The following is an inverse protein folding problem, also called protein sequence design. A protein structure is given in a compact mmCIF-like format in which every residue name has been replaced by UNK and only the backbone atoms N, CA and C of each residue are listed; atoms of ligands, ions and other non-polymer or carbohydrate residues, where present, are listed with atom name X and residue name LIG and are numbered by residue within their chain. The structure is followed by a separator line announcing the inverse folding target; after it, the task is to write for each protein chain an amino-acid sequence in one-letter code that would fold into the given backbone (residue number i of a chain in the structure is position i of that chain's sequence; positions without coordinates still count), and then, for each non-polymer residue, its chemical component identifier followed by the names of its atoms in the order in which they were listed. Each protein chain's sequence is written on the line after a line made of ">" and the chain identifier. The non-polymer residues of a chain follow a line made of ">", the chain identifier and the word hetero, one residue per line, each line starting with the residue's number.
data_IF_691814359413
#
_entry.id   IF_691814359413
#
_cell.length_a   1.000
_cell.length_b   1.000
_cell.length_c   1.000
_cell.angle_alpha   90.00
_cell.angle_beta   90.00
_cell.angle_gamma   90.00
#
_symmetry.space_group_name_H-M   'P 1'
#
loop_
_entity.id
_entity.type
_entity.pdbx_description
1 polymer ?
#
# COMPACT_ATOMS: atom_id res chain seq x y z
N UNK A 1 -12.58 19.20 -1.71
CA UNK A 1 -12.45 18.12 -2.35
C UNK A 1 -13.95 17.03 -2.30
N UNK A 2 -14.18 17.34 -3.47
CA UNK A 2 -15.40 16.27 -4.30
C UNK A 2 -15.17 14.89 -4.65
N UNK A 3 -14.47 13.70 -4.07
CA UNK A 3 -14.29 12.32 -4.60
C UNK A 3 -14.67 11.44 -4.33
N UNK A 4 -15.48 10.36 -5.08
CA UNK A 4 -16.34 9.38 -5.04
C UNK A 4 -15.63 8.13 -4.31
N UNK A 5 -15.35 8.29 -2.79
CA UNK A 5 -14.32 7.28 -2.42
C UNK A 5 -14.98 5.94 -2.16
N UNK A 6 -16.41 5.71 -2.57
CA UNK A 6 -16.71 4.47 -2.86
C UNK A 6 -16.68 3.80 -4.39
N UNK A 7 -16.55 4.48 -5.26
CA UNK A 7 -16.65 4.24 -6.55
C UNK A 7 -14.81 3.62 -6.65
N UNK A 8 -13.95 4.65 -5.91
CA UNK A 8 -12.35 4.81 -6.10
C UNK A 8 -12.01 3.60 -5.54
N UNK A 9 -12.88 2.81 -4.13
CA UNK A 9 -12.57 1.84 -3.70
C UNK A 9 -12.44 0.36 -4.60
N UNK A 10 -13.63 0.49 -5.71
CA UNK A 10 -13.84 -0.59 -6.34
C UNK A 10 -12.84 -0.58 -7.26
N UNK A 11 -12.09 0.53 -7.67
CA UNK A 11 -11.66 1.44 -8.59
C UNK A 11 -10.20 0.21 -8.23
N UNK A 12 -9.75 0.57 -7.28
CA UNK A 12 -8.38 0.64 -6.35
C UNK A 12 -8.31 -1.05 -6.42
N UNK A 13 -9.72 -1.62 -5.71
CA UNK A 13 -9.66 -3.24 -6.12
C UNK A 13 -9.39 -4.12 -7.17
N UNK A 14 -10.20 -3.18 -7.71
CA UNK A 14 -9.72 -4.08 -9.52
C UNK A 14 -8.43 -3.96 -9.55
N UNK A 15 -7.79 -2.47 -9.91
CA UNK A 15 -6.43 -2.40 -9.93
C UNK A 15 -5.65 -3.52 -9.25
N UNK A 16 -5.93 -3.51 -8.22
CA UNK A 16 -5.24 -4.32 -6.96
C UNK A 16 -5.00 -6.29 -7.37
N UNK A 17 -6.07 -6.66 -7.46
CA UNK A 17 -6.68 -7.50 -7.99
C UNK A 17 -5.79 -8.48 -9.86
N UNK A 18 -5.77 -6.98 -10.36
CA UNK A 18 -5.60 -7.17 -11.62
C UNK A 18 -3.41 -7.30 -11.88
N UNK A 19 -3.55 -6.24 -11.13
CA UNK A 19 -1.44 -6.09 -10.81
C UNK A 19 -1.28 -7.24 -10.17
N UNK A 20 -2.19 -7.91 -9.02
CA UNK A 20 -1.35 -9.08 -8.06
C UNK A 20 -1.48 -10.44 -9.11
N UNK A 21 -2.59 -10.83 -10.08
CA UNK A 21 -2.74 -11.79 -10.60
C UNK A 21 -1.26 -11.62 -11.70
N UNK A 22 -1.59 -10.05 -12.16
CA UNK A 22 -0.40 -10.34 -13.51
C UNK A 22 1.10 -10.94 -12.53
N UNK A 23 1.33 -10.18 -11.63
CA UNK A 23 2.78 -10.42 -10.69
C UNK A 23 3.09 -12.17 -10.62
N UNK A 24 1.95 -12.52 -10.43
CA UNK A 24 1.85 -14.07 -10.04
C UNK A 24 2.07 -15.23 -11.20
N UNK A 25 1.32 -14.27 -12.17
CA UNK A 25 1.40 -15.10 -13.51
C UNK A 25 2.85 -14.93 -14.20
N UNK A 26 3.51 -14.37 -14.07
CA UNK A 26 5.13 -13.89 -14.58
C UNK A 26 5.94 -14.09 -13.32
N UNK A 27 5.76 -14.25 -12.11
CA UNK A 27 6.71 -14.78 -11.01
C UNK A 27 6.34 -15.33 -10.15
N UNK A 28 5.31 -15.75 -10.12
CA UNK A 28 5.05 -16.67 -8.99
C UNK A 28 6.74 -18.02 -8.84
N UNK A 29 7.73 -18.08 -9.60
CA UNK A 29 8.61 -19.09 -9.35
C UNK A 29 9.75 -18.57 -8.69
N UNK A 30 9.61 -17.10 -8.68
CA UNK A 30 10.35 -15.74 -7.11
C UNK A 30 9.99 -16.38 -6.06
N UNK A 31 9.00 -16.91 -5.69
CA UNK A 31 8.14 -16.94 -4.05
C UNK A 31 8.52 -15.70 -3.40
N UNK A 32 7.13 -14.83 -3.90
CA UNK A 32 6.45 -14.26 -3.44
C UNK A 32 6.16 -13.77 -2.31
N UNK A 33 6.73 -13.57 -1.38
CA UNK A 33 6.00 -13.03 0.12
C UNK A 33 5.16 -11.96 0.63
N UNK A 34 5.82 -10.92 0.15
CA UNK A 34 4.80 -9.59 -0.18
C UNK A 34 4.07 -9.04 -0.61
N UNK A 35 3.22 -8.31 -0.52
CA UNK A 35 2.19 -7.16 -0.95
C UNK A 35 2.15 -6.18 -0.39
N UNK A 36 1.97 -4.68 -0.96
CA UNK A 36 1.31 -3.62 -0.48
C UNK A 36 0.97 -2.82 -1.33
N UNK A 37 0.03 -1.66 -1.35
CA UNK A 37 -0.70 -0.94 -1.73
C UNK A 37 0.28 0.48 -1.10
N UNK A 38 0.67 1.70 -1.44
CA UNK A 38 1.35 2.86 -0.91
C UNK A 38 0.85 3.87 -1.48
N UNK A 39 1.02 5.05 -0.56
CA UNK A 39 0.81 6.60 -1.67
C UNK A 39 2.07 7.38 -0.94
N UNK A 40 1.78 8.67 -1.78
CA UNK A 40 2.23 9.62 -1.34
C UNK A 40 1.90 10.49 -0.67
N UNK A 41 2.45 11.49 0.50
CA UNK A 41 1.78 12.28 1.42
C UNK A 41 0.65 13.19 1.10
N UNK A 42 1.07 13.49 -0.41
CA UNK A 42 0.05 14.55 -0.85
C UNK A 42 -1.34 13.74 -1.56
N UNK A 43 -1.21 12.44 -1.32
CA UNK A 43 -2.47 11.80 -1.37
C UNK A 43 -2.58 11.96 -2.97
N UNK A 44 -1.71 11.53 -4.00
CA UNK A 44 -1.73 11.95 -5.50
C UNK A 44 -1.62 10.61 -6.45
N UNK A 45 -1.25 9.62 -5.21
CA UNK A 45 -0.57 8.48 -5.78
C UNK A 45 -1.25 7.47 -4.99
N UNK A 46 -1.82 6.02 -5.77
CA UNK A 46 -1.72 4.50 -5.00
C UNK A 46 -0.79 3.90 -6.02
N UNK A 47 0.16 2.81 -5.26
CA UNK A 47 0.78 1.90 -6.38
C UNK A 47 0.84 0.99 -5.86
N UNK A 48 0.70 -0.46 -6.22
CA UNK A 48 1.47 -1.46 -5.60
C UNK A 48 2.95 -1.57 -5.44
N UNK A 49 3.03 -2.66 -4.68
CA UNK A 49 4.33 -2.96 -4.32
C UNK A 49 4.39 -4.68 -4.08
N UNK A 50 5.37 -5.09 -4.55
CA UNK A 50 5.41 -6.81 -4.38
C UNK A 50 6.73 -6.85 -4.19
N UNK A 51 7.14 -8.20 -3.02
CA UNK A 51 8.74 -8.33 -2.76
C UNK A 51 8.33 -9.98 -3.18
N UNK A 52 9.68 -10.55 -3.38
CA UNK A 52 9.89 -12.24 -3.26
C UNK A 52 11.02 -12.43 -2.79
N UNK A 53 11.35 -13.58 -2.20
CA UNK A 53 12.38 -14.11 -1.24
C UNK A 53 13.75 -14.18 -2.58
N UNK A 54 13.61 -14.43 -3.49
CA UNK A 54 14.44 -14.78 -4.35
C UNK A 54 15.13 -12.81 -4.48
N UNK A 55 14.73 -11.87 -4.60
CA UNK A 55 14.97 -11.01 -4.47
C UNK A 55 15.70 -10.57 -3.13
N UNK A 56 14.88 -10.68 -2.18
CA UNK A 56 15.55 -10.14 -1.04
C UNK A 56 16.62 -10.96 -0.76
N UNK A 57 16.90 -12.39 -1.21
CA UNK A 57 18.60 -13.19 -0.56
C UNK A 57 19.53 -12.03 -1.61
N UNK A 58 19.35 -11.63 -2.26
CA UNK A 58 20.62 -10.34 -2.64
C UNK A 58 20.71 -9.34 -2.12
N UNK A 59 19.70 -8.83 -1.31
CA UNK A 59 20.05 -7.43 -0.20
C UNK A 59 21.02 -7.40 0.52
N UNK A 60 21.58 -6.32 1.19
CA UNK A 60 22.53 -6.50 2.00
C UNK A 60 22.33 -7.05 3.49
N UNK A 61 22.80 -7.85 3.95
CA UNK A 61 22.45 -8.75 5.26
C UNK A 61 22.27 -7.61 6.23
N UNK A 62 23.18 -6.62 6.66
CA UNK A 62 23.01 -6.00 7.73
C UNK A 62 21.68 -5.07 7.74
N UNK A 63 21.29 -4.68 6.65
CA UNK A 63 19.96 -4.13 6.32
C UNK A 63 18.84 -4.96 6.08
N UNK A 64 18.86 -6.58 6.57
CA UNK A 64 18.01 -7.22 5.77
C UNK A 64 16.74 -6.64 6.02
N UNK A 65 16.20 -6.86 7.65
CA UNK A 65 14.84 -6.45 7.68
C UNK A 65 14.27 -5.18 7.26
N UNK A 66 15.20 -3.75 6.42
CA UNK A 66 14.55 -2.97 6.26
C UNK A 66 13.75 -3.60 4.63
N UNK A 67 14.53 -4.08 4.15
CA UNK A 67 14.34 -4.59 2.62
C UNK A 67 13.45 -5.80 3.16
N UNK A 68 13.01 -6.38 4.03
CA UNK A 68 11.84 -7.10 4.20
C UNK A 68 10.51 -6.62 3.90
N UNK A 69 10.78 -5.35 4.45
CA UNK A 69 9.40 -4.68 5.05
C UNK A 69 9.17 -3.22 4.74
N UNK A 70 9.49 -2.44 3.33
CA UNK A 70 9.97 -1.19 3.32
C UNK A 70 9.52 -1.34 1.40
N UNK A 71 8.24 -0.90 1.28
CA UNK A 71 7.97 -1.59 -0.04
C UNK A 71 8.80 -0.35 -0.84
N UNK A 72 9.38 0.40 -0.75
CA UNK A 72 10.07 1.60 -1.74
C UNK A 72 11.34 0.95 -1.98
N UNK A 73 11.90 0.04 -1.35
CA UNK A 73 12.69 -0.84 -1.72
C UNK A 73 12.14 -2.95 -2.33
N UNK A 74 11.23 -3.00 -2.89
CA UNK A 74 10.73 -3.96 -3.05
C UNK A 74 11.04 -4.31 -4.52
N UNK A 75 11.54 -5.68 -4.95
CA UNK A 75 12.07 -5.99 -6.53
C UNK A 75 10.82 -5.38 -7.33
N UNK A 76 9.63 -5.32 -7.16
CA UNK A 76 8.12 -5.15 -7.82
C UNK A 76 7.30 -3.92 -7.25
N UNK A 77 7.99 -2.58 -7.39
CA UNK A 77 7.62 -1.23 -6.70
C UNK A 77 6.93 -0.50 -8.04
N UNK A 78 5.85 0.07 -7.77
CA UNK A 78 5.34 0.61 -8.86
C UNK A 78 4.51 0.34 -9.92
N UNK A 79 3.41 0.92 -10.11
CA UNK A 79 2.77 1.06 -11.30
C UNK A 79 3.34 1.04 -12.33
N UNK A 80 2.31 -0.35 -13.31
CA UNK A 80 2.71 -0.83 -14.94
C UNK A 80 1.44 -0.21 -15.75
N UNK A 81 1.66 -0.22 -17.27
CA UNK A 81 1.13 0.29 -17.82
C UNK A 81 0.13 -0.55 -17.86
N UNK A 82 -0.87 -0.16 -17.77
CA UNK A 82 -2.87 -0.77 -17.95
C UNK A 82 -3.00 -1.75 -16.49
N UNK A 83 -2.38 -1.58 -15.77
CA UNK A 83 -2.60 -2.05 -14.11
C UNK A 83 -3.79 -1.38 -13.68
N UNK A 84 -3.90 -0.31 -13.89
CA UNK A 84 -5.45 0.67 -14.08
C UNK A 84 -5.09 1.69 -12.35
N UNK A 85 -4.18 1.71 -12.15
CA UNK A 85 -3.30 2.43 -10.59
C UNK A 85 -2.93 4.04 -11.48
N UNK A 86 -2.12 3.91 -12.66
CA UNK A 86 -1.62 5.37 -13.54
C UNK A 86 -3.57 5.83 -13.53
N UNK A 87 -4.47 5.54 -13.79
CA UNK A 87 -5.66 6.01 -14.36
C UNK A 87 -6.49 6.66 -12.56
N UNK A 88 -5.91 5.76 -11.58
CA UNK A 88 -6.60 6.22 -10.44
C UNK A 88 -5.81 7.22 -9.51
N UNK A 89 -4.07 7.51 -9.75
CA UNK A 89 -3.48 8.27 -9.49
C UNK A 89 -3.92 9.76 -10.40
N UNK A 90 -3.97 9.65 -11.13
CA UNK A 90 -4.90 11.15 -12.54
C UNK A 90 -5.54 11.56 -11.91
N UNK A 91 -6.96 10.54 -11.66
CA UNK A 91 -7.83 11.34 -10.75
C UNK A 91 -7.71 11.61 -9.22
N UNK A 92 -6.68 11.49 -8.59
CA UNK A 92 -6.78 11.97 -7.50
C UNK A 92 -5.88 13.15 -7.68
N UNK A 93 -5.04 13.70 -8.44
CA UNK A 93 -4.24 14.23 -8.60
C UNK A 93 -5.22 15.61 -9.34
N UNK A 94 -6.41 15.17 -10.37
CA UNK A 94 -7.22 16.31 -10.96
C UNK A 94 -8.18 16.64 -9.77
N UNK A 95 -8.54 15.74 -8.81
CA UNK A 95 -9.47 16.15 -7.83
C UNK A 95 -8.71 17.02 -6.72
N UNK A 96 -7.90 17.07 -6.75
CA UNK A 96 -6.62 17.85 -5.34
C UNK A 96 -6.80 19.39 -6.13
N UNK A 97 -6.07 19.02 -7.71
CA UNK A 97 -5.88 20.59 -8.78
C UNK A 97 -6.94 21.53 -8.56
N UNK A 98 -8.21 20.89 -8.91
CA UNK A 98 -9.78 21.07 -9.16
C UNK A 98 -9.62 22.07 -7.78
N UNK A 99 -9.31 21.47 -6.84
CA UNK A 99 -9.62 22.31 -5.33
C UNK A 99 -9.07 23.25 -4.93
N UNK A 100 -7.32 23.10 -5.24
CA UNK A 100 -6.67 24.36 -5.48
C UNK A 100 -6.13 25.47 -6.27
N UNK A 101 -7.69 25.56 -7.11
CA UNK A 101 -7.89 26.60 -8.01
C UNK A 101 -8.78 27.58 -7.25
N UNK A 102 -9.39 27.67 -6.54
CA UNK A 102 -10.52 28.37 -5.68
C UNK A 102 -10.25 28.95 -4.54
N UNK A 103 -9.16 28.80 -3.53
CA UNK A 103 -8.93 29.23 -2.36
C UNK A 103 -7.38 29.37 -1.67
N UNK A 104 -6.77 30.62 -1.28
CA UNK A 104 -5.68 30.53 -0.31
C UNK A 104 -6.24 30.81 1.06
N UNK A 105 -6.78 30.07 2.07
CA UNK A 105 -6.96 30.45 3.44
C UNK A 105 -7.20 28.62 3.93
N UNK A 106 -6.99 29.17 5.50
CA UNK A 106 -6.43 28.23 6.52
C UNK A 106 -7.19 26.81 6.61
N UNK A 107 -8.72 26.46 6.37
CA UNK A 107 -9.81 25.70 6.35
C UNK A 107 -9.34 24.94 4.83
N UNK A 108 -8.53 24.78 3.99
CA UNK A 108 -7.79 24.27 3.16
C UNK A 108 -7.17 23.35 3.71
N UNK A 109 -6.50 23.44 4.89
CA UNK A 109 -5.63 22.38 5.17
C UNK A 109 -6.54 20.87 5.97
N UNK A 110 -7.49 21.51 6.45
CA UNK A 110 -8.89 20.39 7.77
C UNK A 110 -9.85 19.60 6.69
N UNK A 111 -10.08 20.16 5.18
CA UNK A 111 -10.06 19.27 4.44
C UNK A 111 -8.94 18.21 3.34
N UNK A 112 -8.22 18.91 3.24
CA UNK A 112 -7.03 17.87 2.11
C UNK A 112 -6.68 17.04 3.39
N UNK A 113 -6.54 16.93 5.17
CA UNK A 113 -6.38 16.03 5.88
C UNK A 113 -7.37 15.15 5.65
N UNK A 114 -9.08 15.50 6.12
CA UNK A 114 -9.64 14.51 5.91
C UNK A 114 -9.88 13.75 4.39
N UNK A 115 -9.82 14.26 3.27
CA UNK A 115 -9.03 13.21 2.01
C UNK A 115 -7.99 12.72 2.21
N UNK A 116 -6.69 13.10 2.67
CA UNK A 116 -5.88 12.19 2.58
C UNK A 116 -6.12 10.93 3.81
N UNK A 117 -6.82 10.92 4.47
CA UNK A 117 -7.16 9.98 5.83
C UNK A 117 -8.10 9.40 5.36
N UNK A 118 -9.09 10.04 4.45
CA UNK A 118 -9.81 8.94 3.48
C UNK A 118 -9.47 7.80 2.53
N UNK A 119 -8.57 8.45 2.20
CA UNK A 119 -7.49 7.69 1.00
C UNK A 119 -6.94 6.72 1.45
N UNK A 120 -6.35 7.12 2.65
CA UNK A 120 -5.52 6.05 3.26
C UNK A 120 -6.56 4.95 3.84
N UNK A 121 -7.15 5.23 4.65
CA UNK A 121 -8.06 4.51 5.10
C UNK A 121 -8.96 3.50 3.61
N UNK A 122 -9.49 3.89 2.65
CA UNK A 122 -9.91 3.26 1.65
C UNK A 122 -8.75 2.34 0.72
N UNK A 123 -7.35 2.60 1.09
CA UNK A 123 -6.67 1.76 0.11
C UNK A 123 -6.33 0.46 1.51
N UNK A 124 -6.35 0.66 2.51
CA UNK A 124 -6.67 -0.45 3.91
C UNK A 124 -7.36 -1.28 3.73
N UNK A 125 -8.50 -0.63 3.72
CA UNK A 125 -9.79 -1.35 3.45
C UNK A 125 -9.94 -1.99 2.51
N UNK A 126 -9.81 -1.53 1.27
CA UNK A 126 -9.67 -2.61 0.64
C UNK A 126 -8.19 -3.88 0.39
N UNK A 127 -6.88 -3.71 0.88
CA UNK A 127 -6.17 -5.11 1.51
C UNK A 127 -7.00 -5.77 2.35
N UNK A 128 -7.51 -5.12 3.27
CA UNK A 128 -8.54 -6.12 4.24
C UNK A 128 -9.45 -7.25 3.79
N UNK A 129 -10.21 -6.52 3.06
CA UNK A 129 -11.14 -7.29 2.23
C UNK A 129 -10.68 -7.97 1.78
N UNK A 130 -9.93 -8.12 0.53
CA UNK A 130 -8.70 -8.60 0.05
C UNK A 130 -8.26 -10.02 0.36
N UNK A 131 -7.77 -9.36 1.92
CA UNK A 131 -7.26 -10.72 2.76
C UNK A 131 -8.79 -11.30 3.22
N UNK A 132 -9.73 -11.00 3.77
CA UNK A 132 -10.75 -11.55 4.36
C UNK A 132 -11.31 -12.41 3.05
N UNK A 133 -11.07 -12.31 2.04
CA UNK A 133 -11.66 -13.09 0.85
C UNK A 133 -10.56 -14.23 0.38
N UNK A 134 -9.63 -14.26 1.29
CA UNK A 134 -8.23 -15.03 1.02
C UNK A 134 -7.82 -15.05 -0.82
N UNK A 135 -7.79 -13.72 -1.11
CA UNK A 135 -7.71 -13.64 -2.68
C UNK A 135 -6.39 -13.77 -2.49
N UNK A 136 -5.26 -13.38 -2.09
CA UNK A 136 -3.95 -13.26 -2.15
C UNK A 136 -3.14 -14.56 -1.87
N UNK A 137 -4.07 -15.29 -1.07
CA UNK A 137 -3.54 -16.96 -0.54
C UNK A 137 -3.89 -17.79 -1.59
N UNK A 138 -5.36 -17.84 -2.28
CA UNK A 138 -5.60 -18.78 -2.96
C UNK A 138 -5.08 -18.65 -4.26
N UNK A 139 -4.10 -17.58 -4.74
CA UNK A 139 -3.09 -17.40 -5.88
C UNK A 139 -1.83 -17.71 -5.61
N UNK A 140 -0.81 -17.74 -4.45
CA UNK A 140 -0.09 -17.81 -4.25
C UNK A 140 0.27 -19.20 -3.52
N UNK A 141 -0.75 -19.79 -3.07
CA UNK A 141 -0.78 -20.92 -2.14
C UNK A 141 -0.42 -21.31 -0.97
N UNK A 142 0.13 -19.95 -0.09
CA UNK A 142 0.41 -19.40 1.31
C UNK A 142 0.30 -18.20 1.77
N UNK A 143 0.25 -18.01 2.95
CA UNK A 143 0.03 -16.90 3.36
C UNK A 143 1.25 -15.81 2.95
N UNK A 144 0.84 -14.49 2.87
CA UNK A 144 2.01 -13.49 2.51
C UNK A 144 1.63 -12.43 3.37
N UNK A 145 3.17 -11.34 3.60
CA UNK A 145 2.79 -9.93 4.37
C UNK A 145 2.22 -8.78 3.48
N UNK A 146 1.08 -8.25 4.29
CA UNK A 146 0.24 -7.28 3.74
C UNK A 146 0.38 -6.13 4.29
N UNK A 147 1.30 -4.97 3.95
CA UNK A 147 0.70 -3.54 4.68
C UNK A 147 0.04 -2.65 3.17
N UNK A 148 0.03 -1.61 4.39
CA UNK A 148 -0.36 0.12 3.66
C UNK A 148 1.11 0.89 4.35
N UNK A 149 1.31 1.73 3.28
CA UNK A 149 2.22 2.63 3.42
C UNK A 149 1.92 3.83 3.03
N UNK A 150 3.04 5.13 3.85
CA UNK A 150 2.80 6.00 2.88
C UNK A 150 4.33 6.75 2.60
N UNK A 151 4.86 7.30 1.25
CA UNK A 151 6.04 7.63 1.55
C UNK A 151 6.07 8.91 2.49
N UNK A 152 6.98 9.50 2.99
CA UNK A 152 7.52 10.63 3.79
C UNK A 152 6.43 11.23 4.85
N UNK A 153 5.84 10.11 5.18
CA UNK A 153 4.68 9.99 6.08
C UNK A 153 4.49 9.16 7.58
N UNK A 154 4.75 9.52 8.56
CA UNK A 154 4.47 8.67 9.31
C UNK A 154 3.32 8.48 10.31
N UNK A 155 2.65 7.54 9.92
CA UNK A 155 1.23 6.99 11.12
C UNK A 155 1.57 6.99 12.26
N UNK A 156 0.40 7.41 13.34
CA UNK A 156 0.68 7.03 14.87
C UNK A 156 1.08 5.87 14.80
N UNK A 157 2.18 5.66 15.83
CA UNK A 157 2.93 3.69 16.33
C UNK A 157 1.71 3.02 16.34
N UNK A 158 0.81 3.37 17.28
CA UNK A 158 -0.61 2.27 17.45
C UNK A 158 -1.54 2.17 16.49
N UNK A 159 -1.83 3.20 15.61
CA UNK A 159 -2.73 3.00 14.37
C UNK A 159 -1.47 2.01 13.15
N UNK A 160 -0.26 2.18 12.78
CA UNK A 160 0.26 1.39 12.08
C UNK A 160 0.69 -0.13 12.96
N UNK A 161 0.73 -0.10 13.73
CA UNK A 161 0.63 -1.25 14.85
C UNK A 161 -0.64 -2.52 14.53
N UNK A 162 -1.94 -1.29 14.49
CA UNK A 162 -2.97 -1.99 14.52
C UNK A 162 -3.24 -2.55 12.97
N UNK A 163 -3.05 -1.52 11.90
CA UNK A 163 -2.88 -1.96 10.80
C UNK A 163 -2.27 -3.44 10.73
N UNK A 164 -1.09 -3.32 11.11
CA UNK A 164 -0.76 -4.15 10.40
C UNK A 164 -0.55 -5.69 11.35
N UNK A 165 -1.55 -6.05 12.50
CA UNK A 165 -2.16 -6.91 13.46
C UNK A 165 -3.10 -7.24 12.47
N UNK A 166 -4.12 -6.49 11.52
CA UNK A 166 -5.27 -6.70 10.88
C UNK A 166 -5.13 -7.00 9.87
N UNK A 167 -3.98 -6.83 8.89
CA UNK A 167 -3.33 -7.14 7.74
C UNK A 167 -2.53 -8.78 7.79
N UNK A 168 -2.29 -8.66 9.16
CA UNK A 168 -1.60 -10.16 8.66
C UNK A 168 -1.26 -10.55 10.32
N UNK A 169 -2.07 -12.35 10.07
CA UNK A 169 -2.32 -13.27 11.04
C UNK A 169 -1.38 -14.73 11.13
N UNK A 170 -0.10 -14.19 10.60
CA UNK A 170 1.15 -14.85 9.80
C UNK A 170 2.39 -14.94 10.98
N UNK A 171 3.40 -15.10 10.61
CA UNK A 171 5.02 -14.89 11.45
C UNK A 171 5.35 -13.34 11.10
N UNK A 172 5.06 -13.24 10.11
CA UNK A 172 5.57 -11.82 9.40
C UNK A 172 4.93 -10.64 10.25
N UNK A 173 3.64 -10.73 10.69
CA UNK A 173 2.97 -9.91 11.86
C UNK A 173 4.12 -9.60 12.97
N UNK A 174 4.43 -10.82 14.02
CA UNK A 174 5.20 -10.35 14.83
C UNK A 174 7.19 -10.11 14.44
N UNK A 175 7.24 -10.13 13.41
CA UNK A 175 8.66 -10.17 13.15
C UNK A 175 8.69 -8.56 12.79
N UNK A 176 7.43 -8.05 11.83
CA UNK A 176 7.07 -6.21 11.91
C UNK A 176 7.02 -5.70 13.10
N UNK A 177 6.67 -6.28 13.85
CA UNK A 177 6.20 -5.78 15.38
C UNK A 177 7.16 -5.96 16.17
N UNK A 178 8.12 -6.53 15.94
CA UNK A 178 9.63 -6.41 17.00
C UNK A 178 10.49 -5.61 16.05
N UNK A 179 10.52 -5.48 14.81
CA UNK A 179 11.13 -4.21 14.00
C UNK A 179 10.74 -3.39 14.63
N UNK A 180 9.49 -2.74 14.44
CA UNK A 180 8.79 -1.48 15.27
C UNK A 180 9.47 -0.97 16.74
N UNK A 181 9.80 -1.90 17.51
CA UNK A 181 10.62 -2.31 18.53
C UNK A 181 11.75 -1.24 18.50
N UNK A 182 12.42 -1.45 17.94
CA UNK A 182 13.72 -0.55 17.93
C UNK A 182 13.75 0.41 17.11
N UNK A 183 12.50 1.04 16.46
CA UNK A 183 12.37 2.49 15.95
C UNK A 183 12.74 3.52 17.37
N UNK A 184 13.23 4.35 16.95
CA UNK A 184 13.74 5.29 18.22
C UNK A 184 12.18 6.03 18.60
N UNK A 185 12.59 6.35 19.70
CA UNK A 185 10.71 6.93 20.29
C UNK A 185 11.13 8.51 19.76
#
# INVERSE_FOLDING_TARGET
>A
MNLDFEKLAIEIEAATRKSFQEIVANHAAENIYAFALYSDEGAMTVCPATNTMDFLVTRPQDDLTYYTFEPAEWCYEGSRPGDGFSAISHHLYEAIEEDQEDEYDDDNDEEFEEFQQTLYQTCFEVLLKLKKENFFRNLVGKDIFLMFSVTDYEFDRNKLREMIILLNDNPYQQEYLDWMKTWRK
#
